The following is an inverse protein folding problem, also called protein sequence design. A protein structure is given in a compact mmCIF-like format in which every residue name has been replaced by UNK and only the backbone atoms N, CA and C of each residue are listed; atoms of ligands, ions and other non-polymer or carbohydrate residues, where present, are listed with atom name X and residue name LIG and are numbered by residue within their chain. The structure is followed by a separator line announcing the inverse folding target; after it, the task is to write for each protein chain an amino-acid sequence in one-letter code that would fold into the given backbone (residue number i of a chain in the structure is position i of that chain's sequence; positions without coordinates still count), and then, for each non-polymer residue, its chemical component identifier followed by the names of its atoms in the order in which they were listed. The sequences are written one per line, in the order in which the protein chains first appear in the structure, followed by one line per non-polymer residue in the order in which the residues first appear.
data_IF_222787040315
#
_entry.id   IF_222787040315
#
_cell.length_a   1.000
_cell.length_b   1.000
_cell.length_c   1.000
_cell.angle_alpha   90.00
_cell.angle_beta   90.00
_cell.angle_gamma   90.00
#
_symmetry.space_group_name_H-M   'P 1'
#
loop_
_entity.id
_entity.type
_entity.pdbx_description
1 polymer ?
#
# COMPACT_ATOMS: atom_id res chain seq x y z
N UNK A 1 8.12 1.86 -24.42
CA UNK A 1 8.71 0.38 -23.14
C UNK A 1 8.54 -0.68 -24.65
N UNK A 2 9.94 -1.36 -25.06
CA UNK A 2 10.15 -2.41 -26.30
C UNK A 2 10.36 -3.88 -24.97
N UNK A 3 8.95 -3.99 -24.58
CA UNK A 3 9.14 -5.70 -24.41
C UNK A 3 8.28 -6.28 -25.34
N UNK A 4 9.21 -7.33 -25.80
CA UNK A 4 9.03 -8.01 -27.59
C UNK A 4 9.22 -9.06 -26.82
N UNK A 5 7.93 -9.71 -25.70
CA UNK A 5 7.69 -11.28 -25.61
C UNK A 5 6.02 -11.66 -26.40
N UNK A 6 6.57 -12.28 -27.67
CA UNK A 6 5.99 -13.81 -28.46
C UNK A 6 5.80 -14.20 -27.85
N UNK A 7 4.62 -14.89 -27.45
CA UNK A 7 3.75 -16.26 -27.26
C UNK A 7 2.37 -16.11 -27.21
N UNK A 8 1.88 -17.55 -28.16
CA UNK A 8 0.35 -17.53 -28.43
C UNK A 8 0.02 -18.54 -27.25
N UNK A 9 -1.58 -18.14 -26.75
CA UNK A 9 -2.50 -18.78 -26.18
C UNK A 9 -2.60 -19.40 -24.79
N UNK A 10 -3.49 -18.53 -24.24
CA UNK A 10 -4.18 -18.50 -22.61
C UNK A 10 -3.57 -18.84 -21.51
N UNK A 11 -3.94 -18.12 -20.53
CA UNK A 11 -3.52 -18.24 -18.95
C UNK A 11 -2.64 -17.83 -18.28
N UNK A 12 -2.41 -16.59 -17.58
CA UNK A 12 -3.32 -16.19 -16.46
C UNK A 12 -2.82 -14.45 -16.32
N UNK A 13 -2.99 -13.77 -16.51
CA UNK A 13 -2.80 -12.11 -16.55
C UNK A 13 -2.35 -11.80 -15.02
N UNK A 14 -1.38 -11.83 -14.60
CA UNK A 14 -1.36 -11.54 -13.01
C UNK A 14 -0.83 -10.18 -12.73
N UNK A 15 -0.93 -9.30 -13.51
CA UNK A 15 -0.87 -7.94 -13.37
C UNK A 15 -1.13 -6.94 -14.80
N UNK A 16 -1.74 -5.63 -14.79
CA UNK A 16 -2.14 -5.08 -15.52
C UNK A 16 -2.00 -3.49 -15.40
N UNK A 17 -0.81 -2.89 -16.23
CA UNK A 17 -0.71 -1.29 -16.76
C UNK A 17 -2.00 -0.82 -17.75
N UNK A 18 -2.46 0.76 -17.49
CA UNK A 18 -2.82 1.08 -18.35
C UNK A 18 -1.97 1.49 -19.54
N UNK A 19 -1.76 1.50 -20.71
CA UNK A 19 -1.28 1.78 -21.98
C UNK A 19 -2.21 2.90 -22.78
N UNK A 20 -1.35 3.72 -23.75
CA UNK A 20 -2.03 4.96 -24.54
C UNK A 20 -3.31 4.37 -25.09
N UNK A 21 -4.76 4.93 -25.08
CA UNK A 21 -5.91 4.87 -25.47
C UNK A 21 -6.43 3.73 -24.79
N UNK A 22 -6.32 4.15 -23.44
CA UNK A 22 -7.27 2.63 -22.91
C UNK A 22 -7.29 0.99 -22.82
N UNK A 23 -5.92 1.04 -23.45
CA UNK A 23 -5.34 -0.55 -23.80
C UNK A 23 -5.04 -0.53 -22.52
N UNK A 24 -5.15 -2.10 -21.97
CA UNK A 24 -4.27 -2.80 -20.52
C UNK A 24 -3.50 -3.50 -20.97
N UNK A 25 -2.19 -3.15 -21.14
CA UNK A 25 -0.76 -4.10 -21.14
C UNK A 25 -1.18 -5.73 -19.94
N UNK A 26 -0.94 -6.45 -20.02
CA UNK A 26 -0.73 -7.78 -19.29
C UNK A 26 0.09 -7.37 -18.92
N UNK A 27 0.87 -8.01 -17.79
CA UNK A 27 1.77 -8.76 -17.47
C UNK A 27 1.58 -9.77 -16.99
N UNK A 28 2.29 -11.03 -17.09
CA UNK A 28 1.99 -12.70 -17.16
C UNK A 28 3.11 -13.29 -16.45
N UNK A 29 4.44 -11.91 -15.68
CA UNK A 29 5.20 -12.69 -14.64
C UNK A 29 4.83 -12.10 -13.47
N UNK A 30 5.00 -12.90 -12.92
CA UNK A 30 4.94 -12.50 -10.42
C UNK A 30 6.04 -11.41 -10.24
N UNK A 31 7.23 -11.36 -11.05
CA UNK A 31 8.09 -10.64 -10.54
C UNK A 31 9.37 -9.97 -11.91
N UNK A 32 9.22 -8.36 -11.37
CA UNK A 32 9.57 -7.49 -12.40
C UNK A 32 10.85 -6.78 -11.47
N UNK A 33 12.28 -6.61 -12.29
CA UNK A 33 13.09 -5.99 -11.37
C UNK A 33 13.23 -4.49 -11.61
N UNK A 34 12.25 -3.91 -12.36
CA UNK A 34 12.16 -2.90 -12.40
C UNK A 34 11.33 -2.01 -13.33
N UNK A 35 10.31 -1.46 -12.32
CA UNK A 35 9.32 -0.53 -12.91
C UNK A 35 9.34 1.32 -13.22
N UNK A 36 10.07 1.45 -14.16
CA UNK A 36 10.31 2.24 -14.17
C UNK A 36 9.23 3.24 -15.33
N UNK A 37 8.87 4.63 -14.77
CA UNK A 37 7.40 5.00 -15.61
C UNK A 37 5.96 4.37 -15.10
N UNK A 38 5.89 3.94 -14.71
CA UNK A 38 4.36 3.36 -14.71
C UNK A 38 3.83 3.77 -13.46
N UNK A 39 2.59 4.32 -13.92
CA UNK A 39 2.10 5.44 -12.88
C UNK A 39 0.74 4.83 -12.15
N UNK A 40 0.25 3.56 -12.58
CA UNK A 40 -0.94 2.07 -11.95
C UNK A 40 -0.17 0.68 -12.50
N UNK A 41 -0.82 0.42 -11.32
CA UNK A 41 -0.89 -1.15 -11.90
C UNK A 41 -2.15 -1.72 -10.93
N UNK A 42 -2.28 -2.58 -11.93
CA UNK A 42 -2.94 -3.59 -11.12
C UNK A 42 -2.82 -5.16 -11.08
N UNK A 43 -2.74 -5.75 -9.75
CA UNK A 43 -2.48 -6.38 -9.16
C UNK A 43 -4.05 -7.62 -9.27
N UNK A 44 -3.68 -8.80 -9.77
CA UNK A 44 -5.20 -9.82 -10.00
C UNK A 44 -5.17 -10.15 -8.88
N UNK A 45 -6.81 -10.75 -9.03
CA UNK A 45 -7.33 -11.55 -7.47
C UNK A 45 -6.43 -12.98 -7.40
N UNK A 46 -5.83 -13.17 -6.06
CA UNK A 46 -4.89 -14.67 -5.56
C UNK A 46 -3.50 -14.48 -6.12
N UNK A 47 -2.95 -13.12 -6.78
CA UNK A 47 -1.79 -13.37 -7.31
C UNK A 47 -0.53 -12.10 -6.27
N UNK A 48 0.22 -13.56 -6.23
CA UNK A 48 1.47 -12.71 -5.42
C UNK A 48 2.50 -12.26 -6.94
N UNK A 49 2.41 -10.68 -6.36
CA UNK A 49 3.06 -9.58 -7.90
C UNK A 49 4.61 -9.46 -6.76
N UNK A 50 5.79 -8.81 -7.23
CA UNK A 50 7.08 -8.22 -6.89
C UNK A 50 7.67 -7.75 -7.76
N UNK A 51 7.80 -6.12 -6.94
CA UNK A 51 8.51 -5.56 -8.28
C UNK A 51 9.19 -4.25 -7.71
N UNK A 52 10.40 -4.06 -8.23
CA UNK A 52 11.10 -2.50 -7.92
C UNK A 52 10.67 -1.61 -8.47
N UNK A 53 10.15 -0.74 -7.42
CA UNK A 53 9.31 0.85 -8.23
C UNK A 53 10.16 1.88 -7.81
N UNK A 54 10.86 2.67 -8.82
CA UNK A 54 11.38 4.11 -8.66
C UNK A 54 10.85 5.17 -8.43
N UNK A 55 9.59 5.35 -8.99
CA UNK A 55 8.97 6.23 -9.43
C UNK A 55 7.05 6.23 -8.32
N UNK A 56 6.86 7.59 -8.73
CA UNK A 56 5.59 7.29 -8.05
C UNK A 56 4.55 6.65 -8.27
N UNK A 57 4.04 5.73 -7.92
CA UNK A 57 2.81 4.80 -8.20
C UNK A 57 1.61 4.68 -7.42
N UNK A 58 0.43 4.23 -8.49
CA UNK A 58 -0.74 3.96 -7.78
C UNK A 58 -0.87 2.21 -7.45
N UNK A 59 -1.16 1.73 -6.98
CA UNK A 59 -1.28 0.05 -6.64
C UNK A 59 -3.01 -0.05 -6.36
N UNK A 60 -3.24 -1.10 -7.20
CA UNK A 60 -4.38 -1.38 -7.03
C UNK A 60 -4.34 -3.26 -7.07
N UNK A 61 -4.92 -3.36 -5.64
CA UNK A 61 -4.29 -4.82 -4.90
C UNK A 61 -5.41 -5.80 -5.27
N UNK A 62 -5.98 -6.59 -6.35
CA UNK A 62 -7.40 -7.36 -6.05
C UNK A 62 -7.72 -8.59 -4.46
N UNK A 63 -8.60 -8.86 -4.69
CA UNK A 63 -8.66 -9.59 -3.32
C UNK A 63 -8.04 -11.01 -2.98
N UNK A 64 -7.03 -11.15 -2.11
CA UNK A 64 -6.88 -11.99 -1.60
C UNK A 64 -4.88 -11.96 -2.60
N UNK A 65 -4.75 -10.75 -3.44
CA UNK A 65 -3.93 -10.19 -3.99
C UNK A 65 -2.34 -10.05 -3.10
N UNK A 66 -1.13 -9.83 -3.74
CA UNK A 66 0.08 -9.27 -2.72
C UNK A 66 0.88 -8.58 -3.58
N UNK A 67 0.96 -7.53 -3.05
CA UNK A 67 2.01 -6.56 -3.90
C UNK A 67 3.40 -6.42 -3.14
N UNK A 68 4.53 -7.04 -3.09
CA UNK A 68 5.84 -6.41 -2.36
C UNK A 68 6.81 -5.97 -3.35
N UNK A 69 7.15 -4.44 -2.33
CA UNK A 69 8.32 -3.79 -3.28
C UNK A 69 9.42 -2.89 -2.42
N UNK A 70 10.43 -2.81 -2.65
CA UNK A 70 11.85 -2.84 -1.98
C UNK A 70 12.17 -0.60 -1.86
N UNK A 71 10.95 -0.23 -2.77
CA UNK A 71 11.05 1.09 -3.42
C UNK A 71 10.16 1.73 -3.70
N UNK A 72 9.55 2.63 -3.40
CA UNK A 72 9.18 3.85 -3.99
C UNK A 72 8.86 5.58 -3.70
N UNK A 73 8.80 6.95 -4.51
CA UNK A 73 9.13 7.71 -3.74
C UNK A 73 7.71 8.22 -3.37
N UNK A 74 6.57 7.82 -3.92
CA UNK A 74 5.36 8.22 -3.00
C UNK A 74 4.50 6.86 -3.71
N UNK A 75 3.54 6.67 -2.88
CA UNK A 75 2.63 5.05 -2.94
C UNK A 75 1.62 5.87 -2.83
N UNK A 76 0.74 5.17 -3.97
CA UNK A 76 -1.17 5.03 -3.17
C UNK A 76 -1.13 3.67 -3.29
N UNK A 77 -1.83 3.18 -2.43
CA UNK A 77 -2.86 2.07 -2.43
C UNK A 77 -4.23 1.79 -2.28
N UNK A 78 -4.31 0.97 -2.64
CA UNK A 78 -5.92 0.19 -2.50
C UNK A 78 -5.72 -1.36 -2.37
N UNK A 79 -6.61 -1.96 -1.57
CA UNK A 79 -5.96 -3.17 -1.08
C UNK A 79 -7.26 -3.52 -0.56
N UNK A 80 -7.82 -4.22 -1.14
CA UNK A 80 -9.11 -4.91 -1.21
C UNK A 80 -8.81 -6.32 -0.11
N UNK A 81 -10.22 -6.42 0.57
CA UNK A 81 -9.90 -8.13 1.40
C UNK A 81 -9.10 -8.88 0.88
N UNK A 82 -8.72 -9.39 2.37
CA UNK A 82 -7.54 -10.46 2.08
C UNK A 82 -6.15 -10.15 1.41
N UNK A 83 -6.10 -8.85 0.63
CA UNK A 83 -4.71 -8.25 0.55
C UNK A 83 -3.64 -8.16 0.87
N UNK A 84 -2.81 -8.29 0.76
CA UNK A 84 -1.47 -7.61 1.38
C UNK A 84 -0.63 -6.70 0.73
N UNK A 85 0.11 -5.34 0.99
CA UNK A 85 1.20 -4.64 0.34
C UNK A 85 1.94 -4.71 1.55
N UNK A 86 3.29 -4.91 1.26
CA UNK A 86 4.51 -4.66 1.63
C UNK A 86 5.33 -3.98 1.03
N UNK A 87 6.00 -2.87 1.90
CA UNK A 87 7.23 -2.36 1.02
C UNK A 87 8.68 -1.85 2.11
N UNK A 88 9.56 -2.41 1.89
CA UNK A 88 10.80 -1.62 2.80
C UNK A 88 10.83 -0.20 3.21
N UNK A 89 10.72 0.81 1.70
CA UNK A 89 10.77 2.19 1.81
C UNK A 89 9.88 2.33 1.06
N UNK A 90 9.48 3.92 2.04
CA UNK A 90 7.97 4.64 1.26
C UNK A 90 8.24 6.20 1.36
N UNK A 91 8.47 6.80 0.47
CA UNK A 91 8.31 8.02 1.00
C UNK A 91 7.27 8.70 1.55
N UNK A 92 6.25 9.30 0.61
CA UNK A 92 5.04 10.06 0.97
C UNK A 92 4.08 8.67 0.35
N UNK A 93 3.21 8.61 2.07
CA UNK A 93 2.02 7.41 1.26
C UNK A 93 0.63 7.92 1.71
N UNK A 94 0.43 7.22 0.56
CA UNK A 94 -1.73 6.99 1.05
C UNK A 94 -1.79 5.85 0.74
N UNK A 95 -3.14 5.27 1.76
CA UNK A 95 -3.49 4.06 2.13
C UNK A 95 -4.70 4.04 2.30
N UNK A 96 -5.34 3.08 1.35
CA UNK A 96 -6.69 2.61 1.41
C UNK A 96 -7.17 1.10 1.75
N UNK A 97 -7.51 0.38 3.42
CA UNK A 97 -6.86 -0.89 3.56
C UNK A 97 -8.36 -0.99 3.71
N UNK A 98 -9.14 -2.14 3.06
CA UNK A 98 -10.46 -2.67 3.20
C UNK A 98 -10.57 -3.87 4.47
N UNK A 99 -11.50 -4.26 4.85
CA UNK A 99 -11.71 -5.25 5.91
C UNK A 99 -11.11 -6.35 5.82
N UNK A 100 -9.75 -7.09 6.42
CA UNK A 100 -9.35 -7.86 6.26
C UNK A 100 -8.02 -8.02 5.38
N UNK A 101 -7.69 -6.87 4.98
CA UNK A 101 -6.97 -6.50 4.14
C UNK A 101 -5.16 -5.93 5.30
N UNK A 102 -4.32 -6.12 4.73
CA UNK A 102 -2.56 -5.49 5.89
C UNK A 102 -1.58 -4.81 4.88
N UNK A 103 -1.59 -3.95 5.03
CA UNK A 103 -0.35 -3.17 4.43
C UNK A 103 0.62 -2.93 5.65
N UNK A 104 1.99 -3.15 5.26
CA UNK A 104 3.40 -2.92 6.04
C UNK A 104 4.09 -1.80 6.03
N UNK A 105 4.98 -1.38 6.38
CA UNK A 105 5.76 -1.03 5.74
C UNK A 105 7.30 -0.80 6.76
N UNK A 106 8.51 -0.88 6.68
CA UNK A 106 9.44 -1.05 7.45
C UNK A 106 10.20 0.74 7.83
N UNK A 107 10.21 1.62 6.48
CA UNK A 107 10.87 3.26 6.86
C UNK A 107 9.64 3.76 5.46
N UNK A 108 9.62 4.86 6.57
CA UNK A 108 8.21 5.91 6.49
C UNK A 108 8.55 7.53 5.93
N UNK A 109 7.82 7.63 5.27
CA UNK A 109 7.49 9.23 5.61
C UNK A 109 6.73 10.22 5.66
N UNK A 110 5.67 11.10 4.95
CA UNK A 110 4.27 11.49 5.51
C UNK A 110 3.54 10.41 5.20
N UNK A 111 2.32 10.05 5.83
CA UNK A 111 1.57 9.01 6.21
C UNK A 111 0.52 9.29 5.76
N UNK A 112 -0.87 8.63 5.32
CA UNK A 112 -1.82 8.96 5.39
C UNK A 112 -2.75 7.63 5.32
N UNK A 113 -3.93 7.42 6.17
CA UNK A 113 -3.96 5.65 6.25
C UNK A 113 -5.59 5.80 6.35
N UNK A 114 -6.12 5.23 5.67
CA UNK A 114 -7.66 4.53 5.82
C UNK A 114 -7.75 3.31 6.01
N UNK A 115 -8.44 2.97 7.53
CA UNK A 115 -8.68 1.52 7.26
C UNK A 115 -10.17 1.27 7.67
N UNK A 116 -10.43 0.09 7.54
CA UNK A 116 -11.96 -0.48 7.09
C UNK A 116 -12.15 -1.34 8.26
N UNK A 117 -13.29 -1.84 8.70
CA UNK A 117 -13.07 -2.45 10.21
C UNK A 117 -12.55 -4.06 9.48
N UNK A 118 -11.60 -4.22 10.89
CA UNK A 118 -10.75 -5.53 10.82
C UNK A 118 -9.73 -5.10 10.03
N UNK A 119 -9.41 -4.12 9.05
CA UNK A 119 -7.93 -3.37 8.37
C UNK A 119 -6.83 -3.68 9.49
N UNK A 120 -5.73 -3.86 8.52
CA UNK A 120 -4.07 -4.15 9.40
C UNK A 120 -3.24 -2.71 8.60
N UNK A 121 -2.76 -2.12 9.78
CA UNK A 121 -1.92 -1.31 9.40
C UNK A 121 -0.71 -1.58 10.57
N UNK A 122 1.09 -1.55 9.94
CA UNK A 122 1.45 -1.72 10.53
C UNK A 122 2.64 -0.64 9.65
N UNK A 123 3.22 0.51 10.45
CA UNK A 123 4.85 0.62 10.48
C UNK A 123 5.91 0.22 11.29
N UNK A 124 7.17 0.31 10.97
CA UNK A 124 8.17 -0.01 11.64
C UNK A 124 9.04 1.49 11.97
N UNK A 125 9.32 2.37 11.41
CA UNK A 125 10.08 3.52 11.25
C UNK A 125 9.22 4.39 10.35
N UNK A 126 9.26 6.02 11.50
CA UNK A 126 9.90 7.20 10.99
C UNK A 126 8.06 7.82 10.17
N UNK A 127 8.14 9.32 10.20
CA UNK A 127 7.44 10.12 9.36
C UNK A 127 6.26 10.75 10.04
N UNK A 128 5.62 11.90 9.79
CA UNK A 128 4.31 12.19 10.34
C UNK A 128 2.79 11.14 9.97
N UNK A 129 2.34 10.61 10.60
CA UNK A 129 1.10 9.50 10.53
C UNK A 129 0.17 9.87 10.82
N UNK A 130 -0.76 10.19 9.52
CA UNK A 130 -2.13 10.28 10.12
C UNK A 130 -3.08 9.04 9.58
N UNK A 131 -3.99 8.58 10.61
CA UNK A 131 -4.45 7.49 10.71
C UNK A 131 -6.01 7.52 10.85
N UNK A 132 -6.99 7.23 10.35
CA UNK A 132 -8.56 7.27 9.97
C UNK A 132 -9.29 5.72 10.82
N UNK A 133 -9.55 5.09 11.55
CA UNK A 133 -9.82 3.89 12.21
C UNK A 133 -11.16 3.57 12.45
N UNK A 134 -11.79 2.67 11.66
CA UNK A 134 -12.80 2.09 11.68
C UNK A 134 -12.98 0.75 12.62
N UNK A 135 -14.05 0.91 13.57
CA UNK A 135 -14.03 -0.61 14.97
C UNK A 135 -13.41 -1.74 14.09
N UNK A 136 -13.10 -2.22 14.86
CA UNK A 136 -11.76 -3.18 15.13
C UNK A 136 -10.54 -3.31 14.60
N UNK A 137 -10.57 -1.96 13.25
CA UNK A 137 -9.19 -1.99 12.91
C UNK A 137 -8.17 -2.13 14.03
N UNK A 138 -6.25 -2.47 13.12
CA UNK A 138 -5.42 -2.55 13.89
C UNK A 138 -4.21 -1.81 13.42
N UNK A 139 -3.94 -1.13 13.90
CA UNK A 139 -2.96 -0.07 13.87
C UNK A 139 -1.75 0.28 14.70
N UNK A 140 -0.67 -0.43 14.29
CA UNK A 140 1.02 -0.35 15.08
C UNK A 140 2.05 0.64 14.08
N UNK A 141 2.73 0.86 15.25
CA UNK A 141 4.27 1.75 15.13
C UNK A 141 5.01 1.49 15.55
N UNK A 142 6.04 1.25 15.70
CA UNK A 142 7.03 0.78 16.69
C UNK A 142 8.30 1.56 16.86
N UNK A 143 8.60 3.04 16.23
CA UNK A 143 9.33 4.05 16.06
C UNK A 143 9.35 5.40 15.49
N UNK A 144 10.09 6.55 16.40
CA UNK A 144 9.61 7.62 16.04
C UNK A 144 9.16 8.18 15.26
N UNK A 145 8.14 9.57 15.79
CA UNK A 145 7.33 10.19 14.63
C UNK A 145 6.11 11.06 15.50
N UNK A 146 5.86 11.83 14.43
CA UNK A 146 4.52 11.84 14.93
C UNK A 146 2.83 11.45 14.85
N UNK A 147 2.21 11.09 15.33
CA UNK A 147 0.73 10.32 14.80
C UNK A 147 0.23 10.66 15.68
N UNK A 148 -1.12 10.72 14.65
CA UNK A 148 -2.54 10.87 15.07
C UNK A 148 -3.61 9.98 14.53
N UNK A 149 -4.20 9.72 15.47
CA UNK A 149 -5.55 8.60 15.01
C UNK A 149 -6.29 8.86 15.06
N UNK A 150 -7.78 8.96 14.43
CA UNK A 150 -8.91 9.11 14.42
C UNK A 150 -9.54 8.05 14.41
N UNK A 151 -10.52 8.11 15.25
CA UNK A 151 -11.43 6.55 15.38
C UNK A 151 -12.95 7.05 15.22
N UNK A 152 -13.95 6.07 14.03
CA UNK A 152 -14.98 6.38 13.73
C UNK A 152 -15.82 6.94 15.08
N UNK A 153 -15.80 6.47 16.68
CA UNK A 153 -16.47 7.12 17.32
C UNK A 153 -16.00 8.28 17.63
N UNK A 154 -15.45 9.54 16.67
CA UNK A 154 -15.45 10.62 17.56
C UNK A 154 -13.87 10.63 18.26
N UNK A 155 -13.43 9.77 18.60
CA UNK A 155 -12.29 10.00 19.58
C UNK A 155 -10.99 10.31 18.93
N UNK A 156 -10.49 11.41 18.93
CA UNK A 156 -9.02 11.20 18.69
C UNK A 156 -8.06 10.98 19.64
N UNK A 157 -6.90 10.23 19.17
CA UNK A 157 -5.89 9.92 19.90
C UNK A 157 -4.99 10.56 19.43
N UNK A 158 -4.08 11.71 20.32
CA UNK A 158 -2.96 11.59 19.34
C UNK A 158 -1.72 11.03 20.14
N UNK A 159 -0.68 10.66 20.05
CA UNK A 159 0.82 10.23 20.25
C UNK A 159 1.84 10.59 19.54
N UNK A 160 2.15 10.90 20.40
CA UNK A 160 3.62 11.69 20.40
C UNK A 160 4.84 10.42 20.50
N UNK A 161 5.25 9.40 20.35
CA UNK A 161 6.11 9.13 20.63
C UNK A 161 7.71 9.14 20.87
N UNK A 162 8.16 10.58 20.75
CA UNK A 162 9.15 11.45 21.13
C UNK A 162 8.91 11.63 22.26
N UNK A 163 7.56 12.24 22.93
CA UNK A 163 7.32 12.24 24.13
C UNK A 163 6.28 11.61 24.94
N UNK A 164 6.06 9.96 24.71
CA UNK A 164 5.60 9.32 25.00
C UNK A 164 4.27 9.52 25.52
N UNK A 165 3.72 10.81 25.05
CA UNK A 165 2.54 11.24 25.67
C UNK A 165 1.32 11.08 24.69
N UNK A 166 0.10 10.47 25.47
CA UNK A 166 -1.09 10.37 25.12
C UNK A 166 -1.99 11.37 25.34
N UNK A 167 -2.78 12.55 24.47
CA UNK A 167 -3.30 12.97 24.20
C UNK A 167 -4.64 12.70 24.12
N UNK A 168 -6.09 12.71 25.11
CA UNK A 168 -7.16 12.12 25.07
C UNK A 168 -7.77 13.51 24.98
N UNK A 169 -8.49 13.82 23.35
CA UNK A 169 -9.17 14.74 23.05
C UNK A 169 -10.57 14.63 23.20
N UNK A 170 -11.38 15.10 24.62
CA UNK A 170 -12.69 14.55 24.98
C UNK A 170 -13.57 15.55 24.79
#
# INVERSE_FOLDING_TARGET
INSSSTTTGSSSCVASIPSFGNIWNCINVSTITSMNSIERLYIKQGVAFQAAVSNSITVFIEPNANFSTNIAQNITVYIESGGYFYTAIGGNVIAYVQSGATFTMMSGGNILAYLESGAKFSITSGGIITAYLKSNSSFSVTSSGNITAYYEIGSIRNFNMNTKTEILCS
#
